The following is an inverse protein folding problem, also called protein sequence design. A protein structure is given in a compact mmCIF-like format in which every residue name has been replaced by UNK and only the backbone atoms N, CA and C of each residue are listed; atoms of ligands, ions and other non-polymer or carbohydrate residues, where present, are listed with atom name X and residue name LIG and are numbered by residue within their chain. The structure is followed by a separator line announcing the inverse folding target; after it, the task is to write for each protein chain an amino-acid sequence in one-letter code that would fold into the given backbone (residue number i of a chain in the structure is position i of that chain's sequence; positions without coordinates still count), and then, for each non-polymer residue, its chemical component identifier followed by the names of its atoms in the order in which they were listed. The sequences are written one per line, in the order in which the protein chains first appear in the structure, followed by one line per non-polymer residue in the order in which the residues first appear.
data_IF_958645746659
#
_entry.id   IF_958645746659
#
_cell.length_a   1.000
_cell.length_b   1.000
_cell.length_c   1.000
_cell.angle_alpha   90.00
_cell.angle_beta   90.00
_cell.angle_gamma   90.00
#
_symmetry.space_group_name_H-M   'P 1'
#
loop_
_entity.id
_entity.type
_entity.pdbx_description
1 polymer ?
#
# COMPACT_ATOMS: atom_id res chain seq x y z
N UNK A 1 15.07 5.57 43.60
CA UNK A 1 16.35 5.56 42.06
C UNK A 1 15.65 5.78 41.54
N UNK A 2 15.41 6.81 40.46
CA UNK A 2 14.56 6.64 39.22
C UNK A 2 15.52 6.16 38.42
N UNK A 3 15.23 5.30 37.51
CA UNK A 3 15.94 4.77 36.07
C UNK A 3 15.42 5.94 35.02
N UNK A 4 16.34 6.75 34.87
CA UNK A 4 16.39 7.80 33.68
C UNK A 4 15.57 6.97 32.50
N UNK A 5 14.38 7.41 32.09
CA UNK A 5 14.27 7.11 30.68
C UNK A 5 15.00 6.95 29.54
N UNK A 6 15.77 6.55 28.90
CA UNK A 6 16.76 6.82 27.67
C UNK A 6 15.56 7.50 26.43
N UNK A 7 15.33 8.73 26.36
CA UNK A 7 14.76 9.52 25.49
C UNK A 7 15.45 9.14 24.16
N UNK A 8 14.76 8.07 23.18
CA UNK A 8 15.29 8.17 22.24
C UNK A 8 16.03 9.31 21.49
N UNK A 9 17.31 9.50 21.37
CA UNK A 9 17.33 10.56 20.46
C UNK A 9 16.83 10.80 19.26
N UNK A 10 16.51 11.74 18.68
CA UNK A 10 15.76 12.01 17.52
C UNK A 10 16.81 11.96 16.46
N UNK A 11 16.84 11.03 15.62
CA UNK A 11 17.34 10.15 14.75
C UNK A 11 15.89 10.56 13.53
N UNK A 12 16.39 11.96 13.19
CA UNK A 12 15.86 12.35 12.04
C UNK A 12 15.30 11.54 10.82
N UNK A 13 14.07 11.58 9.97
CA UNK A 13 13.51 11.42 8.84
C UNK A 13 14.08 10.37 8.13
N UNK A 14 15.17 9.61 8.88
CA UNK A 14 15.58 8.12 8.31
C UNK A 14 14.27 6.82 8.34
N UNK A 15 13.78 7.24 9.70
CA UNK A 15 12.72 6.25 10.16
C UNK A 15 11.39 6.03 9.99
N UNK A 16 11.30 6.88 8.27
CA UNK A 16 9.92 7.30 7.27
C UNK A 16 8.98 5.89 7.18
N UNK A 17 9.49 4.62 7.13
CA UNK A 17 9.24 3.31 6.97
C UNK A 17 9.15 2.18 7.74
N UNK A 18 7.87 2.00 7.97
CA UNK A 18 8.15 0.63 9.46
C UNK A 18 9.07 -0.42 8.76
N UNK A 19 9.10 -0.63 7.37
CA UNK A 19 10.29 -1.70 7.18
C UNK A 19 12.12 -1.42 7.33
N UNK A 20 11.98 0.25 7.06
CA UNK A 20 13.10 0.95 7.45
C UNK A 20 13.58 0.46 9.12
N UNK A 21 12.64 0.85 9.90
CA UNK A 21 12.80 0.26 11.11
C UNK A 21 13.43 -1.25 11.28
N UNK A 22 12.28 -1.72 10.90
CA UNK A 22 12.63 -3.48 10.94
C UNK A 22 14.19 -3.67 10.31
N UNK A 23 14.38 -3.31 9.36
CA UNK A 23 15.83 -3.14 8.89
C UNK A 23 17.06 -2.74 9.91
N UNK A 24 16.48 -1.79 10.89
CA UNK A 24 17.62 -1.38 11.49
C UNK A 24 17.56 -2.13 13.25
N UNK A 25 15.90 -2.73 13.30
CA UNK A 25 16.14 -3.33 14.27
C UNK A 25 15.75 -4.60 13.88
N UNK A 26 16.60 -5.29 13.24
CA UNK A 26 16.01 -7.10 12.59
C UNK A 26 15.47 -7.74 13.73
N UNK A 27 15.61 -7.71 15.21
CA UNK A 27 14.46 -8.53 16.24
C UNK A 27 13.32 -8.20 16.13
N UNK A 28 13.06 -7.00 16.09
CA UNK A 28 10.92 -6.74 15.52
C UNK A 28 10.50 -7.81 14.46
N UNK A 29 11.40 -8.09 13.34
CA UNK A 29 10.93 -8.74 12.20
C UNK A 29 10.26 -10.09 12.87
N UNK A 30 11.03 -10.87 14.17
CA UNK A 30 10.69 -11.82 15.05
C UNK A 30 9.17 -11.65 15.96
N UNK A 31 9.21 -10.64 16.07
CA UNK A 31 7.46 -10.17 16.41
C UNK A 31 6.27 -10.21 16.49
N UNK A 32 6.40 -10.13 15.24
CA UNK A 32 5.49 -10.56 14.25
C UNK A 32 5.37 -11.67 13.12
N UNK A 33 3.93 -12.37 12.91
CA UNK A 33 3.58 -13.02 11.34
C UNK A 33 3.99 -12.31 10.58
N UNK A 34 4.02 -12.58 9.01
CA UNK A 34 4.23 -12.37 8.01
C UNK A 34 3.11 -11.37 8.00
N UNK A 35 2.03 -12.43 7.70
CA UNK A 35 1.24 -11.15 7.31
C UNK A 35 0.93 -10.32 8.33
N UNK A 36 1.06 -10.36 9.76
CA UNK A 36 1.37 -9.30 10.73
C UNK A 36 2.12 -8.32 10.44
N UNK A 37 3.59 -8.34 9.62
CA UNK A 37 4.32 -7.15 9.22
C UNK A 37 3.58 -6.48 8.06
N UNK A 38 2.92 -7.43 7.10
CA UNK A 38 2.38 -6.42 6.04
C UNK A 38 1.48 -5.71 6.37
N UNK A 39 0.43 -6.02 7.36
CA UNK A 39 -0.67 -5.66 7.61
C UNK A 39 -0.21 -4.08 8.75
N UNK A 40 0.81 -4.17 9.60
CA UNK A 40 0.89 -3.37 10.77
C UNK A 40 2.00 -2.39 9.97
N UNK A 41 2.42 -2.75 9.10
CA UNK A 41 3.87 -2.02 8.45
C UNK A 41 2.99 -1.10 7.56
N UNK A 42 1.94 -1.40 6.56
CA UNK A 42 0.97 -0.42 5.80
C UNK A 42 0.24 0.48 6.44
N UNK A 43 -0.86 0.12 7.48
CA UNK A 43 -1.20 0.81 8.05
C UNK A 43 -0.02 1.81 9.03
N UNK A 44 0.94 1.40 9.53
CA UNK A 44 1.99 2.17 10.34
C UNK A 44 2.48 3.24 9.07
N UNK A 45 2.93 2.97 8.01
CA UNK A 45 3.64 3.87 6.99
C UNK A 45 2.03 4.75 6.39
N UNK A 46 0.82 4.56 6.71
CA UNK A 46 -0.04 5.63 6.55
C UNK A 46 -0.16 7.00 7.70
N UNK A 47 0.83 6.82 8.60
CA UNK A 47 0.97 7.91 9.47
C UNK A 47 1.03 8.48 9.41
N UNK A 48 1.54 10.08 10.22
CA UNK A 48 2.17 11.19 10.33
C UNK A 48 3.52 11.06 11.01
N UNK A 49 4.39 11.40 10.76
CA UNK A 49 5.69 11.20 11.28
C UNK A 49 5.74 11.44 12.73
N UNK A 50 4.56 12.29 13.47
CA UNK A 50 4.24 12.66 14.79
C UNK A 50 3.47 11.40 15.26
N UNK A 51 2.66 10.65 14.56
CA UNK A 51 1.95 9.89 14.79
C UNK A 51 2.56 8.50 14.75
N UNK A 52 3.51 8.36 13.94
CA UNK A 52 4.57 7.14 14.05
C UNK A 52 5.75 6.55 15.28
N UNK A 53 5.82 8.39 16.01
CA UNK A 53 6.54 8.54 17.31
C UNK A 53 6.00 7.98 18.34
N UNK A 54 4.25 8.18 18.27
CA UNK A 54 3.25 8.15 19.44
C UNK A 54 3.21 6.56 18.98
N UNK A 55 3.39 6.04 18.01
CA UNK A 55 2.79 4.79 18.03
C UNK A 55 3.94 3.57 18.64
N UNK A 56 5.49 3.98 18.82
CA UNK A 56 6.33 3.14 19.78
C UNK A 56 6.43 3.40 20.91
N UNK A 57 5.83 4.79 21.32
CA UNK A 57 6.02 5.09 22.39
C UNK A 57 4.50 3.95 23.23
N UNK A 58 3.56 4.17 22.33
CA UNK A 58 2.11 3.49 23.34
C UNK A 58 1.75 2.35 22.75
N UNK A 59 2.97 1.12 21.66
CA UNK A 59 2.40 0.40 21.39
C UNK A 59 3.04 -0.74 22.54
N UNK A 60 2.59 -1.58 23.37
CA UNK A 60 2.91 -2.76 24.04
C UNK A 60 3.30 -3.69 23.36
N UNK A 61 4.28 -4.38 23.13
CA UNK A 61 5.32 -5.01 22.64
C UNK A 61 5.45 -6.07 23.29
N UNK A 62 5.01 -7.62 23.19
CA UNK A 62 5.66 -9.19 23.93
C UNK A 62 7.23 -9.09 23.75
N UNK A 63 7.91 -8.97 24.13
CA UNK A 63 9.46 -9.43 23.62
C UNK A 63 9.40 -10.74 23.80
N UNK A 64 10.05 -11.55 22.51
CA UNK A 64 10.29 -12.74 22.13
C UNK A 64 11.29 -13.61 22.98
N UNK A 65 12.26 -12.97 23.40
CA UNK A 65 13.52 -13.01 23.88
C UNK A 65 13.24 -12.79 25.62
N UNK A 66 12.21 -12.08 26.00
CA UNK A 66 11.86 -12.29 27.51
C UNK A 66 10.46 -13.95 27.76
N UNK A 67 9.98 -13.98 26.60
CA UNK A 67 8.83 -14.70 26.55
C UNK A 67 9.90 -16.33 26.62
N UNK A 68 11.08 -16.49 25.82
CA UNK A 68 11.53 -17.37 25.11
C UNK A 68 12.72 -18.27 26.83
N UNK A 69 13.31 -17.13 26.77
CA UNK A 69 13.71 -17.23 28.80
C UNK A 69 12.76 -17.61 29.65
N UNK A 70 11.67 -16.72 29.97
CA UNK A 70 10.38 -17.43 30.69
C UNK A 70 10.05 -18.94 30.81
N UNK A 71 9.78 -19.06 29.26
CA UNK A 71 9.31 -20.44 28.93
C UNK A 71 10.59 -21.73 28.83
N UNK A 72 11.74 -21.34 28.95
CA UNK A 72 12.77 -21.86 29.41
C UNK A 72 13.17 -22.27 30.42
N UNK A 73 13.47 -21.48 31.61
CA UNK A 73 13.26 -21.82 33.03
C UNK A 73 12.09 -21.55 34.02
N UNK A 74 11.21 -20.99 33.78
CA UNK A 74 9.79 -21.02 34.37
C UNK A 74 8.69 -21.30 33.80
N UNK A 75 9.15 -22.20 32.63
CA UNK A 75 7.81 -22.35 31.83
C UNK A 75 6.95 -23.85 32.62
N UNK A 76 7.75 -24.52 33.41
CA UNK A 76 6.95 -25.66 33.93
C UNK A 76 6.14 -24.94 35.41
N UNK A 77 6.35 -23.33 35.72
CA UNK A 77 5.64 -22.94 36.47
C UNK A 77 4.41 -21.96 35.78
N UNK A 78 4.60 -21.87 34.52
CA UNK A 78 3.42 -21.16 33.83
C UNK A 78 3.29 -19.81 33.74
N UNK A 79 5.06 -19.16 34.38
CA UNK A 79 5.32 -17.71 34.26
C UNK A 79 5.48 -17.12 32.86
N UNK A 80 5.65 -17.89 31.88
CA UNK A 80 5.35 -17.71 30.12
C UNK A 80 3.49 -17.38 29.68
N UNK A 81 3.27 -18.02 30.10
CA UNK A 81 1.37 -18.07 30.48
C UNK A 81 1.33 -16.56 30.63
N UNK A 82 1.15 -16.58 32.08
CA UNK A 82 0.99 -15.03 32.72
C UNK A 82 1.28 -13.94 32.11
N UNK A 83 2.79 -14.42 31.52
CA UNK A 83 3.63 -12.69 30.99
C UNK A 83 2.23 -12.52 29.60
N UNK A 84 1.99 -13.84 28.92
CA UNK A 84 1.09 -13.48 27.61
C UNK A 84 -0.46 -12.83 28.28
N UNK A 85 -0.64 -12.70 29.75
CA UNK A 85 -1.86 -12.26 29.96
C UNK A 85 -2.82 -13.43 30.49
N UNK A 86 -2.73 -14.76 29.90
CA UNK A 86 -3.51 -15.96 29.89
C UNK A 86 -3.71 -16.71 31.02
N UNK A 87 -3.70 -15.75 32.03
CA UNK A 87 -4.07 -16.54 33.44
C UNK A 87 -4.38 -17.57 33.87
N UNK A 88 -5.81 -17.79 32.71
CA UNK A 88 -6.71 -19.48 32.81
C UNK A 88 -5.31 -20.53 32.46
N UNK A 89 -4.56 -20.75 31.55
CA UNK A 89 -3.70 -21.50 30.72
C UNK A 89 -2.60 -21.58 31.94
N UNK A 90 -1.92 -20.52 32.61
CA UNK A 90 -1.06 -20.71 33.26
C UNK A 90 -1.45 -21.10 34.76
N UNK A 91 -2.81 -21.18 35.17
CA UNK A 91 -3.33 -21.82 36.23
C UNK A 91 -3.50 -23.40 35.78
N UNK A 92 -4.09 -23.76 34.63
CA UNK A 92 -4.02 -25.27 34.41
C UNK A 92 -2.53 -25.78 34.22
N UNK A 93 -1.46 -24.96 33.48
CA UNK A 93 -0.25 -25.18 33.57
C UNK A 93 0.22 -26.08 34.98
N UNK A 94 0.07 -24.76 35.94
CA UNK A 94 0.50 -25.14 37.29
C UNK A 94 -0.57 -26.59 38.01
N UNK A 95 -1.83 -26.89 37.55
CA UNK A 95 -2.38 -27.48 38.17
C UNK A 95 -2.09 -29.10 37.31
N UNK A 96 -1.98 -29.59 36.17
CA UNK A 96 -1.98 -30.75 35.86
C UNK A 96 -0.69 -30.84 34.75
N UNK A 97 0.18 -29.61 34.55
CA UNK A 97 1.56 -30.18 33.77
C UNK A 97 2.39 -30.36 34.38
N UNK A 98 2.66 -29.24 35.65
CA UNK A 98 3.67 -29.52 36.50
C UNK A 98 3.74 -30.43 37.60
N UNK A 99 2.66 -31.43 38.26
CA UNK A 99 3.10 -32.74 38.54
C UNK A 99 3.33 -33.85 37.35
N UNK A 100 2.73 -33.86 36.48
CA UNK A 100 3.15 -34.64 34.83
C UNK A 100 4.43 -34.80 34.49
N UNK A 101 4.79 -33.39 34.22
CA UNK A 101 6.26 -33.25 33.86
C UNK A 101 7.75 -33.79 35.00
N UNK A 102 7.61 -33.98 35.63
CA UNK A 102 8.32 -34.43 37.14
C UNK A 102 8.61 -35.91 36.59
N UNK A 103 7.67 -36.42 36.60
CA UNK A 103 7.34 -38.13 36.47
C UNK A 103 7.85 -38.49 34.84
N UNK A 104 8.08 -38.20 33.69
CA UNK A 104 8.07 -38.52 32.61
C UNK A 104 9.03 -37.46 31.64
N UNK A 105 9.66 -39.19 30.75
CA UNK A 105 10.76 -38.36 30.09
C UNK A 105 10.35 -37.53 28.83
N UNK A 106 9.01 -37.44 28.83
CA UNK A 106 8.30 -37.27 27.58
C UNK A 106 8.61 -35.42 27.85
N UNK A 107 8.66 -35.12 29.20
CA UNK A 107 8.42 -33.69 29.21
C UNK A 107 8.77 -32.41 28.70
N UNK A 108 10.04 -32.97 28.35
CA UNK A 108 11.14 -32.12 26.85
C UNK A 108 10.58 -31.58 26.28
N UNK A 109 9.67 -32.55 25.17
CA UNK A 109 8.93 -32.14 24.02
C UNK A 109 7.93 -31.38 24.37
N UNK A 110 6.85 -31.89 25.37
CA UNK A 110 5.68 -30.50 26.20
C UNK A 110 6.18 -29.36 26.15
N UNK A 111 7.76 -29.00 26.96
CA UNK A 111 8.41 -28.29 27.04
C UNK A 111 8.21 -26.83 25.72
N UNK A 112 8.92 -28.01 24.61
CA UNK A 112 9.28 -27.06 23.19
C UNK A 112 8.37 -26.74 22.89
N UNK A 113 6.60 -27.71 22.43
CA UNK A 113 6.02 -27.13 22.02
C UNK A 113 5.06 -26.18 22.70
N UNK A 114 5.14 -26.14 23.70
CA UNK A 114 4.27 -25.54 24.46
C UNK A 114 5.56 -23.72 24.44
N UNK A 115 6.54 -23.94 24.63
CA UNK A 115 7.21 -22.75 24.23
C UNK A 115 7.09 -22.21 22.08
N UNK A 116 6.80 -23.21 21.19
CA UNK A 116 6.42 -22.62 19.88
C UNK A 116 5.03 -22.11 20.23
N UNK A 117 4.05 -22.63 20.93
CA UNK A 117 2.71 -22.04 21.11
C UNK A 117 2.25 -20.64 21.90
N UNK A 118 3.60 -20.53 22.70
CA UNK A 118 3.69 -19.40 23.43
C UNK A 118 4.34 -18.21 22.69
N UNK A 119 5.34 -18.30 21.30
CA UNK A 119 5.90 -17.40 20.59
C UNK A 119 4.39 -17.26 19.72
N UNK A 120 4.03 -18.16 18.95
CA UNK A 120 3.17 -18.00 17.78
C UNK A 120 2.23 -17.60 18.42
N UNK A 121 1.20 -17.34 20.29
CA UNK A 121 0.40 -16.60 20.33
C UNK A 121 1.43 -14.91 20.89
N UNK A 122 2.55 -15.24 21.15
CA UNK A 122 3.08 -13.73 21.30
C UNK A 122 2.82 -12.52 20.05
N UNK A 123 3.27 -13.05 18.85
CA UNK A 123 3.08 -12.77 17.67
C UNK A 123 2.24 -11.76 17.35
N UNK A 124 0.40 -12.98 17.57
CA UNK A 124 -0.54 -12.52 17.27
C UNK A 124 -0.91 -11.46 18.19
N UNK A 125 -0.30 -11.60 19.66
CA UNK A 125 -0.79 -10.06 20.46
C UNK A 125 -0.32 -8.65 20.22
N UNK A 126 0.89 -8.70 19.80
CA UNK A 126 1.97 -8.14 19.48
C UNK A 126 1.30 -7.06 17.95
N UNK A 127 1.01 -8.26 16.88
CA UNK A 127 0.40 -7.51 15.68
C UNK A 127 -1.54 -6.89 16.61
N UNK A 128 -1.91 -7.56 17.32
CA UNK A 128 -3.42 -6.86 17.75
C UNK A 128 -3.39 -5.54 18.77
N UNK A 129 -2.17 -5.83 19.27
CA UNK A 129 -1.64 -4.60 19.76
C UNK A 129 -1.52 -3.31 19.15
N UNK A 130 -1.03 -3.45 18.33
CA UNK A 130 0.04 -2.55 17.29
C UNK A 130 -1.30 -2.11 16.45
N UNK A 131 -1.95 -2.74 16.01
CA UNK A 131 -3.09 -2.37 14.98
C UNK A 131 -4.45 -1.39 16.21
N UNK A 132 -4.52 -2.22 17.05
CA UNK A 132 -5.64 -1.29 18.32
C UNK A 132 -4.96 0.11 18.71
N UNK A 133 -3.68 0.51 18.84
CA UNK A 133 -3.02 1.35 19.20
C UNK A 133 -2.73 2.33 17.35
N UNK A 134 -2.49 1.66 16.77
CA UNK A 134 -2.57 2.69 15.29
C UNK A 134 -4.22 3.10 15.39
N UNK A 135 -4.74 2.00 15.41
CA UNK A 135 -6.21 2.88 15.49
C UNK A 135 -6.52 4.19 16.35
N UNK A 136 -6.23 3.90 17.26
CA UNK A 136 -6.36 4.89 18.71
C UNK A 136 -5.80 6.47 18.31
N UNK A 137 -4.81 6.12 17.36
CA UNK A 137 -3.99 7.42 16.99
C UNK A 137 -4.64 8.21 16.07
N UNK A 138 -5.27 7.21 14.95
CA UNK A 138 -6.14 7.95 13.81
C UNK A 138 -7.37 8.54 14.07
N UNK A 139 -7.76 7.50 15.38
CA UNK A 139 -9.10 8.07 16.03
C UNK A 139 -9.20 9.64 16.95
N UNK A 140 -7.83 9.64 17.55
CA UNK A 140 -7.44 10.98 18.18
C UNK A 140 -7.04 12.08 16.97
N UNK A 141 -6.07 11.84 15.87
CA UNK A 141 -5.91 12.51 14.90
C UNK A 141 -6.82 13.36 14.24
N UNK A 142 -8.28 12.66 14.05
CA UNK A 142 -9.25 12.80 13.46
C UNK A 142 -10.53 13.73 14.71
N UNK A 143 -10.71 13.40 15.75
CA UNK A 143 -10.96 14.10 16.69
C UNK A 143 -10.36 15.83 16.51
N UNK A 144 -8.88 15.71 16.49
CA UNK A 144 -8.16 17.03 16.68
C UNK A 144 -8.38 17.53 15.62
N UNK A 145 -8.29 17.52 13.66
CA UNK A 145 -8.79 17.79 12.83
C UNK A 145 -10.04 18.46 12.89
N UNK A 146 -11.12 17.50 13.15
CA UNK A 146 -12.45 18.20 13.44
C UNK A 146 -12.91 19.46 14.39
N UNK A 147 -12.18 19.69 15.96
CA UNK A 147 -11.93 20.57 16.60
C UNK A 147 -11.22 21.72 15.96
N UNK A 148 -10.22 21.57 15.09
CA UNK A 148 -9.66 22.63 14.45
C UNK A 148 -10.74 23.26 13.55
N UNK A 149 -11.09 22.73 12.58
CA UNK A 149 -12.02 22.73 11.65
C UNK A 149 -13.08 23.38 12.33
N UNK A 150 -13.66 23.15 13.53
CA UNK A 150 -14.67 23.75 14.05
C UNK A 150 -14.21 25.35 14.58
N UNK A 151 -12.79 25.80 14.71
CA UNK A 151 -12.28 27.09 14.85
C UNK A 151 -11.86 28.02 14.05
N UNK A 152 -11.76 26.94 12.77
CA UNK A 152 -11.52 27.86 11.33
C UNK A 152 -13.17 28.22 10.83
N UNK A 153 -14.08 28.83 11.13
CA UNK A 153 -14.89 29.49 11.03
C UNK A 153 -14.58 31.04 11.22
N UNK A 154 -14.89 31.90 9.93
CA UNK A 154 -13.63 32.94 9.48
C UNK A 154 -13.52 33.91 10.42
N UNK A 155 -12.28 34.54 10.48
CA UNK A 155 -12.48 36.12 10.81
C UNK A 155 -13.10 36.35 8.89
N UNK A 156 -13.39 36.33 8.68
CA UNK A 156 -13.90 37.70 7.56
C UNK A 156 -13.87 38.84 8.08
N UNK A 157 -13.06 39.56 8.04
CA UNK A 157 -12.96 41.13 8.54
C UNK A 157 -14.71 41.90 7.62
N UNK A 158 -15.13 42.10 8.66
CA UNK A 158 -16.46 43.34 8.35
C UNK A 158 -15.91 44.54 7.83
N UNK A 159 -16.24 44.68 6.81
CA UNK A 159 -16.43 45.79 5.86
C UNK A 159 -17.70 46.44 5.07
N UNK A 160 -18.79 47.61 6.18
CA UNK A 160 -19.59 47.76 6.15
C UNK A 160 -20.99 47.28 5.58
N UNK A 161 -22.88 47.28 6.03
CA UNK A 161 -22.65 48.63 6.70
C UNK A 161 -24.19 48.08 7.27
N UNK A 162 -24.32 49.06 8.60
CA UNK A 162 -25.58 48.98 9.04
C UNK A 162 -26.93 47.93 8.39
N UNK A 163 -27.69 47.12 9.37
CA UNK A 163 -28.77 47.76 10.37
C UNK A 163 -28.52 46.94 11.57
N UNK A 164 -28.77 47.83 12.96
CA UNK A 164 -28.69 47.14 13.86
C UNK A 164 -30.70 47.37 14.49
N UNK A 165 -30.69 46.69 15.47
CA UNK A 165 -31.82 47.02 16.30
C UNK A 165 -33.10 45.63 15.96
N UNK A 166 -33.68 45.25 16.83
CA UNK A 166 -33.94 45.04 18.40
C UNK A 166 -34.75 43.49 18.54
N UNK A 167 -33.82 42.66 19.49
CA UNK A 167 -34.12 42.23 20.87
C UNK A 167 -35.96 41.63 20.77
N UNK A 168 -35.13 40.45 21.24
CA UNK A 168 -36.47 39.56 22.12
C UNK A 168 -38.54 39.69 21.95
N UNK A 169 -39.07 39.03 21.63
CA UNK A 169 -39.77 38.49 22.68
C UNK A 169 -41.24 37.71 21.76
N UNK A 170 -41.70 36.50 22.76
CA UNK A 170 -42.76 35.84 22.51
C UNK A 170 -42.89 34.04 22.10
N UNK A 171 -42.96 32.94 23.01
CA UNK A 171 -43.38 32.02 22.83
C UNK A 171 -44.85 32.03 22.06
N UNK A 172 -45.89 31.96 21.16
CA UNK A 172 -46.48 31.83 20.96
C UNK A 172 -47.47 30.96 19.66
N UNK A 173 -47.66 29.63 20.07
CA UNK A 173 -48.41 29.00 19.32
C UNK A 173 -49.50 29.62 18.27
N UNK A 174 -49.15 29.18 16.83
CA UNK A 174 -50.18 29.13 16.13
C UNK A 174 -49.89 28.31 14.95
N UNK A 175 -51.08 27.10 15.02
CA UNK A 175 -50.74 25.85 14.10
C UNK A 175 -50.95 26.27 12.35
N UNK A 176 -50.38 25.80 11.88
CA UNK A 176 -50.17 26.37 10.28
C UNK A 176 -50.24 24.67 10.05
N UNK A 177 -51.52 24.38 9.08
CA UNK A 177 -51.94 23.38 7.96
C UNK A 177 -51.23 22.91 7.80
N UNK A 178 -50.99 21.49 7.50
CA UNK A 178 -50.56 20.59 6.41
C UNK A 178 -51.60 20.83 5.06
N UNK A 179 -50.53 21.88 4.14
CA UNK A 179 -50.82 21.68 2.80
C UNK A 179 -50.26 22.55 2.07
N UNK A 180 -49.41 22.72 1.02
CA UNK A 180 -48.09 23.07 0.35
C UNK A 180 -47.02 23.58 0.93
N UNK A 181 -46.07 22.66 1.07
CA UNK A 181 -45.00 22.83 0.93
C UNK A 181 -44.13 21.73 0.45
N UNK A 182 -44.50 20.87 -0.20
CA UNK A 182 -43.90 19.50 -1.58
C UNK A 182 -43.10 20.73 -2.82
N UNK A 183 -42.73 21.20 -2.62
CA UNK A 183 -41.51 21.84 -3.53
C UNK A 183 -39.80 22.13 -2.39
N UNK A 184 -39.78 21.43 -2.29
CA UNK A 184 -38.17 20.88 -1.93
C UNK A 184 -37.72 21.17 -3.22
N UNK A 185 -36.98 22.63 -3.37
CA UNK A 185 -35.68 22.33 -4.60
C UNK A 185 -35.21 21.07 -4.51
N UNK A 186 -35.13 20.64 -5.57
CA UNK A 186 -34.42 19.42 -6.08
C UNK A 186 -32.94 19.84 -6.85
N UNK A 187 -31.96 19.82 -5.27
CA UNK A 187 -30.42 19.89 -5.51
C UNK A 187 -30.36 19.35 -7.19
N UNK A 188 -29.15 19.90 -7.68
CA UNK A 188 -28.19 19.03 -8.85
C UNK A 188 -28.16 17.47 -9.01
N UNK A 189 -28.63 17.06 -9.61
CA UNK A 189 -28.82 15.37 -10.02
C UNK A 189 -27.87 15.02 -10.39
N UNK A 190 -26.77 13.85 -10.26
CA UNK A 190 -26.17 13.14 -11.49
C UNK A 190 -26.67 11.71 -11.14
N UNK A 191 -26.91 11.09 -12.56
CA UNK A 191 -27.73 9.81 -12.78
C UNK A 191 -26.59 9.15 -13.43
N UNK A 192 -26.23 8.20 -13.24
CA UNK A 192 -25.22 7.14 -14.39
C UNK A 192 -25.90 5.41 -14.28
N UNK A 193 -26.38 5.25 -15.56
CA UNK A 193 -27.29 4.19 -15.50
C UNK A 193 -26.23 3.36 -16.39
N UNK A 194 -26.01 1.76 -15.96
CA UNK A 194 -25.24 1.26 -16.93
C UNK A 194 -26.08 -0.07 -17.53
N UNK A 195 -25.56 0.22 -18.68
CA UNK A 195 -26.60 -0.74 -20.00
C UNK A 195 -25.99 -1.91 -20.13
N UNK A 196 -25.84 -3.28 -19.07
CA UNK A 196 -25.19 -4.14 -19.19
C UNK A 196 -25.39 -4.76 -20.12
N UNK A 197 -26.36 -5.33 -20.99
CA UNK A 197 -26.60 -5.91 -22.26
C UNK A 197 -26.06 -5.18 -23.64
N UNK A 198 -25.83 -3.64 -23.64
CA UNK A 198 -25.02 -2.66 -24.62
C UNK A 198 -24.34 -2.65 -24.33
N UNK A 199 -23.13 -2.73 -23.47
CA UNK A 199 -21.71 -2.45 -22.71
C UNK A 199 -21.87 -1.26 -22.52
N UNK A 200 -23.03 -0.29 -22.21
CA UNK A 200 -23.43 0.95 -22.62
C UNK A 200 -23.27 1.45 -21.32
N UNK A 201 -22.76 2.93 -21.41
CA UNK A 201 -23.24 4.06 -19.56
C UNK A 201 -23.85 5.04 -20.27
N UNK A 202 -25.37 5.93 -19.72
CA UNK A 202 -25.48 6.84 -19.81
C UNK A 202 -25.29 7.51 -18.98
N UNK A 203 -25.16 8.46 -18.99
CA UNK A 203 -24.77 9.36 -18.13
C UNK A 203 -26.15 10.88 -18.03
N UNK A 204 -27.00 11.19 -17.32
CA UNK A 204 -27.72 12.30 -17.31
C UNK A 204 -27.57 13.61 -16.17
N UNK A 205 -27.33 14.60 -16.44
CA UNK A 205 -27.28 15.09 -15.43
C UNK A 205 -28.35 16.58 -15.35
N UNK A 206 -29.09 16.93 -14.06
CA UNK A 206 -30.43 17.55 -13.76
C UNK A 206 -29.89 18.96 -12.99
N UNK A 207 -30.60 19.94 -13.35
CA UNK A 207 -29.80 21.19 -12.65
C UNK A 207 -31.58 21.37 -12.15
N UNK A 208 -31.62 21.88 -10.98
CA UNK A 208 -33.28 22.04 -10.53
C UNK A 208 -34.45 21.41 -11.20
N UNK A 209 -34.26 19.91 -11.49
CA UNK A 209 -35.28 18.73 -12.35
C UNK A 209 -34.67 19.04 -13.63
N UNK A 210 -34.74 19.87 -14.34
CA UNK A 210 -34.08 19.77 -16.06
C UNK A 210 -32.92 19.38 -16.40
N UNK A 211 -32.99 18.14 -17.08
CA UNK A 211 -31.66 17.40 -17.84
C UNK A 211 -31.31 18.85 -18.66
N UNK A 212 -29.72 19.04 -18.37
CA UNK A 212 -28.97 19.67 -18.83
C UNK A 212 -27.97 18.91 -19.50
N UNK A 213 -27.49 18.19 -19.43
CA UNK A 213 -26.25 17.08 -20.38
C UNK A 213 -26.81 15.86 -20.12
N UNK A 214 -26.69 14.91 -21.07
CA UNK A 214 -27.07 13.32 -21.31
C UNK A 214 -25.83 13.19 -22.58
N UNK A 215 -24.89 12.25 -22.09
CA UNK A 215 -24.41 11.74 -23.14
C UNK A 215 -24.37 9.76 -22.88
N UNK A 216 -24.22 9.03 -23.97
CA UNK A 216 -23.87 8.00 -24.04
C UNK A 216 -22.37 7.61 -24.36
N UNK A 217 -21.74 6.51 -23.67
CA UNK A 217 -20.66 6.03 -23.47
C UNK A 217 -20.25 4.80 -24.11
N UNK A 218 -20.11 4.23 -25.11
CA UNK A 218 -19.68 2.63 -25.34
C UNK A 218 -18.95 1.42 -24.59
N UNK A 219 -18.73 2.18 -23.34
CA UNK A 219 -18.07 0.87 -22.36
C UNK A 219 -18.49 1.27 -21.12
N UNK A 220 -18.55 0.17 -19.94
CA UNK A 220 -19.43 0.07 -19.10
C UNK A 220 -18.38 0.90 -17.74
N UNK A 221 -19.19 1.58 -17.59
CA UNK A 221 -18.58 2.70 -16.27
C UNK A 221 -17.72 1.70 -14.81
N UNK A 222 -16.50 1.75 -14.74
CA UNK A 222 -15.52 1.63 -14.05
C UNK A 222 -15.58 2.29 -12.56
N UNK A 223 -15.54 3.42 -12.51
CA UNK A 223 -15.40 4.35 -11.62
C UNK A 223 -15.99 5.51 -12.06
N UNK A 224 -16.47 6.47 -11.01
CA UNK A 224 -16.39 7.90 -11.66
C UNK A 224 -16.35 8.95 -9.96
N UNK A 225 -16.28 10.19 -10.73
CA UNK A 225 -16.30 11.17 -9.29
C UNK A 225 -16.97 12.15 -9.63
N UNK A 226 -17.95 12.97 -8.50
CA UNK A 226 -18.54 14.14 -8.91
C UNK A 226 -17.98 15.07 -8.32
N UNK A 227 -17.24 16.55 -9.27
CA UNK A 227 -17.16 17.68 -8.47
C UNK A 227 -17.86 18.62 -9.10
N UNK A 228 -18.73 18.57 -8.29
CA UNK A 228 -20.03 20.10 -8.74
C UNK A 228 -20.65 20.03 -9.90
N UNK A 229 -19.88 20.70 -10.75
CA UNK A 229 -20.91 20.64 -12.57
C UNK A 229 -19.49 19.48 -13.20
N UNK A 230 -18.53 18.89 -12.83
CA UNK A 230 -17.99 18.23 -13.49
C UNK A 230 -17.61 16.74 -12.92
N UNK A 231 -17.88 15.54 -14.17
CA UNK A 231 -17.69 14.22 -13.83
C UNK A 231 -16.21 13.84 -14.32
N UNK A 232 -15.88 13.14 -13.19
CA UNK A 232 -14.49 12.24 -13.82
C UNK A 232 -14.98 10.55 -13.95
N UNK A 233 -15.02 10.36 -14.83
CA UNK A 233 -15.40 8.72 -15.40
C UNK A 233 -14.34 7.87 -16.03
N UNK A 234 -14.49 7.00 -15.44
CA UNK A 234 -13.37 5.75 -15.74
C UNK A 234 -14.39 4.61 -16.67
N UNK A 235 -13.90 3.93 -17.43
CA UNK A 235 -14.98 2.70 -18.35
C UNK A 235 -14.02 1.81 -18.07
N UNK A 236 -14.71 0.38 -18.21
CA UNK A 236 -13.71 -1.08 -18.09
C UNK A 236 -13.38 -1.17 -19.24
N UNK A 237 -12.26 -2.34 -19.58
CA UNK A 237 -12.33 -2.88 -20.45
C UNK A 237 -13.28 -3.45 -21.16
N UNK A 238 -13.30 -2.80 -23.09
CA UNK A 238 -14.30 -3.53 -23.53
C UNK A 238 -13.40 -3.61 -25.03
N UNK A 239 -14.60 -4.49 -26.14
CA UNK A 239 -14.11 -4.14 -27.38
C UNK A 239 -13.93 -3.04 -27.82
N UNK A 240 -14.79 -1.67 -27.13
CA UNK A 240 -15.32 -0.43 -28.01
C UNK A 240 -14.21 0.85 -27.53
N UNK A 241 -15.03 1.68 -28.43
CA UNK A 241 -14.19 2.97 -28.77
C UNK A 241 -13.42 3.61 -27.66
N UNK A 242 -14.49 3.61 -26.28
CA UNK A 242 -15.09 4.25 -24.92
C UNK A 242 -14.02 3.48 -23.66
N UNK A 243 -13.62 1.58 -24.39
CA UNK A 243 -13.16 1.20 -23.62
C UNK A 243 -11.58 1.56 -22.90
N UNK A 244 -11.33 1.20 -21.17
CA UNK A 244 -9.94 1.62 -21.06
C UNK A 244 -10.24 3.35 -20.67
N UNK A 245 -10.60 3.99 -21.00
CA UNK A 245 -10.61 5.58 -21.14
C UNK A 245 -10.91 6.16 -19.79
N UNK A 246 -10.44 7.33 -19.84
CA UNK A 246 -10.60 7.95 -18.48
C UNK A 246 -11.20 9.19 -18.96
N UNK A 247 -12.65 9.87 -18.90
CA UNK A 247 -13.15 10.76 -19.07
C UNK A 247 -13.48 11.99 -18.38
N UNK A 248 -12.93 13.32 -18.24
CA UNK A 248 -13.06 14.71 -17.46
C UNK A 248 -14.11 15.27 -18.01
N UNK A 249 -15.30 15.61 -17.81
CA UNK A 249 -16.35 16.40 -18.66
C UNK A 249 -17.20 17.52 -17.27
N UNK A 250 -16.93 19.31 -18.31
CA UNK A 250 -17.82 19.32 -17.69
C UNK A 250 -19.39 19.67 -18.33
N UNK A 251 -20.15 19.28 -17.30
CA UNK A 251 -21.87 18.88 -17.66
C UNK A 251 -22.34 20.23 -18.00
N UNK A 252 -21.87 20.72 -17.28
CA UNK A 252 -22.93 22.28 -17.49
C UNK A 252 -22.61 23.11 -18.62
N UNK A 253 -21.53 22.95 -18.96
CA UNK A 253 -21.01 23.51 -20.90
C UNK A 253 -20.77 22.29 -21.65
N UNK A 254 -21.73 21.15 -21.55
CA UNK A 254 -21.60 20.54 -22.12
C UNK A 254 -20.24 19.96 -23.32
N UNK A 255 -18.90 20.07 -22.56
CA UNK A 255 -17.42 20.26 -22.71
C UNK A 255 -16.65 19.34 -22.54
N UNK A 256 -16.54 18.37 -23.35
CA UNK A 256 -15.15 17.40 -22.60
C UNK A 256 -14.19 17.93 -22.59
N UNK A 257 -13.59 17.99 -21.53
CA UNK A 257 -12.08 18.31 -21.02
C UNK A 257 -11.09 17.59 -21.59
N UNK A 258 -11.10 16.46 -21.55
CA UNK A 258 -10.22 15.28 -22.06
C UNK A 258 -10.93 13.83 -21.84
N UNK A 259 -10.11 13.37 -22.82
CA UNK A 259 -10.31 11.84 -22.81
C UNK A 259 -9.33 11.22 -23.27
N UNK A 260 -8.42 10.28 -22.35
CA UNK A 260 -7.05 9.57 -22.56
C UNK A 260 -7.25 7.90 -21.85
N UNK A 261 -6.19 7.13 -22.49
CA UNK A 261 -5.99 6.07 -21.89
C UNK A 261 -4.73 5.99 -20.69
N UNK A 262 -5.60 6.73 -19.05
CA UNK A 262 -4.42 7.00 -18.10
C UNK A 262 -3.11 6.03 -18.08
N UNK A 263 -1.65 6.73 -17.79
CA UNK A 263 -1.30 5.82 -17.46
C UNK A 263 -1.08 5.36 -16.18
N UNK A 264 -1.83 5.86 -15.01
CA UNK A 264 -2.09 5.84 -14.06
C UNK A 264 -3.04 4.82 -13.42
N UNK A 265 -2.82 4.01 -12.20
CA UNK A 265 -4.17 3.07 -12.11
C UNK A 265 -5.27 3.69 -11.57
N UNK A 266 -6.38 4.46 -12.32
CA UNK A 266 -7.53 4.44 -11.70
C UNK A 266 -8.42 3.77 -10.47
N UNK A 267 -8.13 2.63 -10.34
CA UNK A 267 -8.66 1.63 -9.52
C UNK A 267 -7.72 1.71 -8.00
N UNK A 268 -6.42 2.07 -7.92
CA UNK A 268 -5.84 2.40 -6.44
C UNK A 268 -5.60 3.36 -5.98
N UNK A 269 -5.79 4.46 -6.93
CA UNK A 269 -5.95 5.80 -6.17
C UNK A 269 -7.40 6.92 -5.97
N UNK A 270 -7.64 7.64 -6.04
CA UNK A 270 -8.39 8.96 -5.51
C UNK A 270 -8.04 9.85 -6.27
N UNK A 271 -9.89 10.71 -6.97
CA UNK A 271 -9.18 12.07 -7.03
C UNK A 271 -10.13 13.60 -6.36
N UNK A 272 -9.26 14.41 -6.51
CA UNK A 272 -9.49 15.56 -5.60
C UNK A 272 -9.76 16.50 -6.88
N UNK A 273 -10.35 17.07 -6.68
CA UNK A 273 -10.76 18.38 -7.80
C UNK A 273 -10.70 19.81 -6.79
N UNK A 274 -9.65 20.24 -6.63
CA UNK A 274 -9.51 21.74 -5.95
C UNK A 274 -8.74 23.11 -6.32
N UNK A 275 -9.32 24.20 -6.49
CA UNK A 275 -8.58 25.47 -7.00
C UNK A 275 -8.86 25.47 -8.62
N UNK A 276 -9.80 24.67 -9.17
CA UNK A 276 -10.06 24.52 -10.75
C UNK A 276 -8.48 23.56 -11.00
N UNK A 277 -8.35 22.58 -10.54
CA UNK A 277 -7.28 21.61 -10.87
C UNK A 277 -7.61 20.61 -10.04
N UNK A 278 -7.27 19.42 -11.50
CA UNK A 278 -7.29 18.31 -10.79
C UNK A 278 -6.15 17.21 -9.99
N UNK A 279 -6.52 16.61 -9.33
CA UNK A 279 -5.13 15.65 -8.87
C UNK A 279 -5.50 14.35 -8.52
N UNK A 280 -4.80 13.41 -8.98
CA UNK A 280 -4.65 12.08 -8.67
C UNK A 280 -3.62 11.66 -7.25
N UNK A 281 -4.68 11.22 -7.08
CA UNK A 281 -3.80 11.26 -4.89
C UNK A 281 -3.73 9.30 -5.00
N UNK A 282 -2.27 9.16 -4.14
CA UNK A 282 -1.86 7.95 -4.40
C UNK A 282 -1.14 8.12 -3.52
N UNK A 283 -0.95 6.79 -2.21
CA UNK A 283 -0.28 6.62 -1.14
C UNK A 283 -0.02 7.67 -0.57
N UNK A 284 -0.94 8.62 -0.38
CA UNK A 284 -0.98 9.93 0.35
C UNK A 284 -0.15 10.81 -0.08
N UNK A 285 0.10 10.85 -1.43
CA UNK A 285 0.59 12.14 -2.24
C UNK A 285 -0.09 12.30 -3.53
N UNK A 286 -0.23 13.50 -4.10
CA UNK A 286 -1.10 14.06 -4.91
C UNK A 286 -0.51 14.47 -6.18
N UNK A 287 -0.68 14.58 -7.36
CA UNK A 287 0.02 14.24 -8.63
C UNK A 287 -1.15 14.77 -9.50
N UNK A 288 -0.80 16.35 -9.56
CA UNK A 288 -1.49 17.24 -10.86
C UNK A 288 -1.79 16.53 -12.32
N UNK A 289 -2.85 16.80 -12.45
CA UNK A 289 -3.61 16.24 -14.36
C UNK A 289 -3.72 17.30 -14.68
N UNK A 290 -3.11 17.71 -15.89
CA UNK A 290 -3.24 18.45 -16.71
C UNK A 290 -4.17 18.81 -17.66
N UNK A 291 -4.33 19.80 -18.72
CA UNK A 291 -5.52 20.18 -18.84
C UNK A 291 -5.57 18.46 -20.39
N UNK A 292 -4.76 17.86 -20.35
CA UNK A 292 -4.69 17.05 -21.51
C UNK A 292 -4.92 15.69 -21.02
N UNK A 293 -5.13 15.66 -19.67
CA UNK A 293 -5.42 14.09 -18.79
C UNK A 293 -4.10 13.76 -18.57
N UNK A 294 -2.82 14.23 -19.10
CA UNK A 294 -1.34 13.10 -18.65
C UNK A 294 -1.29 14.05 -17.12
N UNK A 295 -0.13 13.09 -16.37
CA UNK A 295 0.52 13.88 -15.04
C UNK A 295 1.25 14.18 -15.90
N UNK A 296 1.01 16.05 -14.99
CA UNK A 296 2.28 17.08 -15.00
C UNK A 296 3.57 16.85 -14.60
N UNK A 297 3.37 16.11 -13.58
CA UNK A 297 4.62 15.00 -13.12
C UNK A 297 4.96 13.99 -12.96
N UNK A 298 5.05 13.38 -13.74
CA UNK A 298 4.89 12.32 -14.18
C UNK A 298 5.98 11.27 -13.92
N UNK A 299 7.29 11.80 -13.75
CA UNK A 299 8.83 11.01 -13.32
C UNK A 299 8.20 10.76 -11.62
N UNK A 300 8.03 11.74 -11.33
CA UNK A 300 7.82 11.86 -9.54
C UNK A 300 6.80 10.82 -9.56
N UNK A 301 5.55 10.77 -10.30
CA UNK A 301 4.48 9.89 -9.75
C UNK A 301 5.22 8.38 -10.25
N UNK A 302 5.64 7.59 -11.21
CA UNK A 302 6.50 6.71 -11.78
C UNK A 302 7.75 6.37 -10.56
N UNK A 303 8.30 7.43 -9.91
CA UNK A 303 9.22 6.57 -8.75
C UNK A 303 8.44 6.38 -7.87
N UNK A 304 6.97 7.13 -7.76
CA UNK A 304 6.58 6.53 -6.22
C UNK A 304 5.39 5.16 -6.64
N UNK A 305 5.24 4.59 -7.74
CA UNK A 305 4.44 3.50 -8.30
C UNK A 305 5.72 2.43 -8.26
N UNK A 306 7.02 3.12 -8.67
CA UNK A 306 8.26 1.85 -8.69
C UNK A 306 8.31 0.93 -7.06
N UNK A 307 8.66 2.76 -6.52
CA UNK A 307 9.28 2.32 -4.63
C UNK A 307 8.29 1.85 -3.80
N UNK A 308 6.44 1.44 -4.36
CA UNK A 308 5.42 0.71 -3.44
C UNK A 308 5.40 -0.58 -4.26
N UNK A 309 6.25 -1.26 -4.89
CA UNK A 309 6.12 -2.97 -5.78
C UNK A 309 4.92 -3.34 -5.73
N UNK A 310 4.59 -3.66 -7.03
CA UNK A 310 3.07 -4.11 -7.69
C UNK A 310 3.44 -5.17 -8.92
N UNK A 311 2.49 -6.24 -9.34
CA UNK A 311 3.22 -7.03 -10.34
C UNK A 311 3.74 -5.98 -11.32
N UNK A 312 2.80 -4.98 -11.45
CA UNK A 312 3.17 -4.00 -13.28
C UNK A 312 4.13 -3.03 -12.99
N UNK A 313 5.87 -3.36 -11.48
CA UNK A 313 6.60 -2.32 -11.17
C UNK A 313 7.43 -2.62 -12.92
N UNK A 314 7.59 -3.00 -13.54
CA UNK A 314 8.73 -3.67 -13.94
C UNK A 314 8.04 -2.20 -15.52
N UNK A 315 6.96 -2.25 -16.05
CA UNK A 315 6.34 -1.69 -16.60
C UNK A 315 6.70 0.17 -16.05
N UNK A 316 6.65 0.09 -14.77
CA UNK A 316 6.94 1.76 -14.70
C UNK A 316 8.60 2.01 -14.82
N UNK A 317 9.75 0.90 -14.11
CA UNK A 317 10.79 1.17 -14.52
C UNK A 317 11.18 1.56 -15.75
N UNK A 318 10.80 0.52 -16.69
CA UNK A 318 10.83 0.60 -18.49
C UNK A 318 10.42 2.25 -18.53
N UNK A 319 9.13 2.94 -17.81
CA UNK A 319 9.08 3.87 -18.38
C UNK A 319 10.00 5.37 -18.05
N UNK A 320 10.28 4.76 -16.99
CA UNK A 320 11.43 5.60 -16.26
C UNK A 320 12.90 5.56 -17.50
N UNK A 321 13.16 4.52 -17.68
CA UNK A 321 14.19 4.19 -18.35
C UNK A 321 14.20 5.11 -19.53
N UNK A 322 12.90 5.26 -20.75
CA UNK A 322 12.50 5.80 -21.34
C UNK A 322 12.55 7.29 -21.59
N UNK A 323 12.13 7.80 -20.40
CA UNK A 323 11.96 9.20 -19.94
C UNK A 323 12.91 9.70 -19.36
N UNK A 324 13.63 9.22 -19.04
CA UNK A 324 15.03 9.88 -18.59
C UNK A 324 16.21 9.57 -18.81
N UNK A 325 17.31 10.54 -18.67
CA UNK A 325 18.76 10.52 -19.32
C UNK A 325 18.89 9.15 -18.28
N UNK A 326 20.20 8.61 -19.47
CA UNK A 326 20.31 7.05 -18.50
C UNK A 326 22.25 7.52 -18.06
N UNK A 327 22.07 8.42 -16.92
CA UNK A 327 23.48 8.77 -16.40
C UNK A 327 23.75 7.54 -15.43
N UNK A 328 25.18 7.25 -15.31
CA UNK A 328 25.44 6.51 -14.25
C UNK A 328 24.44 6.22 -12.65
N UNK A 329 24.18 7.60 -12.19
CA UNK A 329 23.04 7.58 -10.99
C UNK A 329 21.80 7.01 -11.47
N UNK A 330 21.31 7.31 -12.29
CA UNK A 330 19.85 6.65 -12.70
C UNK A 330 20.25 5.34 -12.89
N UNK A 331 20.74 4.87 -13.61
CA UNK A 331 20.87 3.31 -13.98
C UNK A 331 21.24 2.80 -12.56
N UNK A 332 21.65 2.91 -12.18
CA UNK A 332 22.11 2.85 -10.61
C UNK A 332 20.66 2.55 -9.80
N UNK A 333 20.06 3.74 -9.46
CA UNK A 333 18.48 3.46 -8.86
C UNK A 333 17.92 2.42 -9.79
N UNK A 334 17.62 2.17 -11.24
CA UNK A 334 16.78 1.75 -11.89
C UNK A 334 17.20 0.16 -11.41
N UNK A 335 18.56 -0.28 -11.13
CA UNK A 335 19.11 -1.71 -10.80
C UNK A 335 18.21 -2.15 -9.69
N UNK A 336 18.90 -0.49 -9.18
CA UNK A 336 18.27 -1.18 -7.30
C UNK A 336 16.69 -1.45 -6.96
N UNK A 337 15.66 -0.73 -8.06
CA UNK A 337 14.26 -1.01 -8.23
C UNK A 337 14.25 -2.63 -8.65
N UNK A 338 14.96 -2.78 -9.48
CA UNK A 338 14.68 -4.28 -10.17
C UNK A 338 14.99 -5.38 -9.09
N UNK A 339 16.16 -5.44 -8.45
CA UNK A 339 16.59 -6.17 -7.23
C UNK A 339 15.27 -6.31 -6.20
N UNK A 340 14.81 -5.03 -5.82
CA UNK A 340 13.71 -5.14 -4.90
C UNK A 340 12.18 -5.31 -5.59
N UNK A 341 11.85 -5.54 -6.77
CA UNK A 341 10.89 -5.90 -7.76
C UNK A 341 11.04 -7.49 -7.55
N UNK A 342 12.39 -8.03 -7.77
CA UNK A 342 12.80 -9.23 -7.87
C UNK A 342 12.61 -9.84 -6.43
N UNK A 343 12.92 -9.49 -5.70
CA UNK A 343 12.27 -9.32 -3.96
C UNK A 343 11.14 -9.92 -3.96
N UNK A 344 10.20 -9.03 -4.19
CA UNK A 344 8.71 -8.80 -4.20
C UNK A 344 8.08 -10.23 -4.62
N UNK A 345 9.03 -10.37 -6.16
CA UNK A 345 8.17 -11.56 -6.83
C UNK A 345 8.20 -13.08 -6.53
N UNK A 346 9.34 -13.09 -5.79
CA UNK A 346 9.36 -14.41 -4.51
C UNK A 346 8.46 -14.72 -4.25
N UNK A 347 7.45 -14.28 -4.12
CA UNK A 347 6.23 -14.52 -2.82
C UNK A 347 4.74 -14.32 -3.97
N UNK A 348 4.78 -14.31 -5.60
CA UNK A 348 3.82 -14.19 -5.77
C UNK A 348 3.20 -15.26 -6.77
N UNK A 349 2.15 -15.51 -7.50
CA UNK A 349 1.83 -16.57 -7.77
C UNK A 349 2.49 -16.45 -9.71
N UNK A 350 3.29 -17.13 -10.57
CA UNK A 350 3.58 -16.67 -12.05
C UNK A 350 4.40 -16.12 -12.27
N UNK A 351 5.67 -15.75 -10.69
CA UNK A 351 6.61 -15.05 -10.81
C UNK A 351 7.63 -15.53 -11.23
N UNK A 352 7.83 -16.37 -11.55
CA UNK A 352 9.15 -17.17 -13.09
C UNK A 352 9.31 -16.51 -13.83
N UNK A 353 8.02 -15.72 -14.56
CA UNK A 353 8.28 -15.38 -16.05
C UNK A 353 8.46 -14.07 -16.14
N UNK A 354 7.70 -12.97 -14.88
CA UNK A 354 8.38 -11.61 -14.77
C UNK A 354 10.02 -11.72 -14.11
N UNK A 355 10.44 -12.21 -13.46
CA UNK A 355 11.47 -12.48 -12.93
C UNK A 355 12.57 -12.75 -14.56
N UNK A 356 12.44 -13.63 -15.76
CA UNK A 356 12.92 -13.22 -16.64
C UNK A 356 13.17 -12.31 -17.44
N UNK A 357 11.93 -11.71 -17.74
CA UNK A 357 11.90 -10.36 -18.24
C UNK A 357 12.56 -9.09 -16.85
N UNK A 358 12.68 -9.19 -15.58
CA UNK A 358 13.65 -8.24 -14.65
C UNK A 358 14.84 -8.43 -14.82
N UNK A 359 15.78 -10.22 -14.30
CA UNK A 359 16.79 -10.19 -15.05
C UNK A 359 17.53 -9.49 -16.50
N UNK A 360 16.96 -9.63 -16.98
CA UNK A 360 17.08 -9.34 -18.81
C UNK A 360 17.05 -8.02 -18.72
N UNK A 361 16.44 -7.02 -18.08
CA UNK A 361 16.32 -5.68 -18.13
C UNK A 361 17.57 -5.40 -17.04
N UNK A 362 17.69 -6.20 -16.33
CA UNK A 362 18.85 -5.61 -15.28
C UNK A 362 20.09 -5.84 -15.82
N UNK A 363 20.08 -6.73 -16.69
CA UNK A 363 21.54 -7.30 -17.66
C UNK A 363 21.69 -6.20 -18.69
N UNK A 364 20.69 -5.26 -19.23
CA UNK A 364 20.97 -4.63 -20.22
C UNK A 364 21.40 -2.88 -19.33
N UNK A 365 20.51 -2.55 -18.26
CA UNK A 365 21.15 -1.84 -17.65
C UNK A 365 23.12 -1.89 -16.88
N UNK A 366 23.01 -3.13 -16.54
CA UNK A 366 24.57 -4.10 -15.88
C UNK A 366 25.61 -3.40 -17.22
N UNK A 367 25.29 -3.61 -18.21
CA UNK A 367 25.85 -3.43 -19.45
C UNK A 367 26.14 -2.24 -19.73
N UNK A 368 25.06 -1.07 -19.79
CA UNK A 368 25.61 0.13 -19.52
C UNK A 368 26.30 0.80 -18.67
N UNK A 369 26.64 0.29 -17.35
CA UNK A 369 27.90 0.33 -16.51
C UNK A 369 28.84 -0.15 -16.68
N UNK A 370 29.18 -1.05 -18.10
CA UNK A 370 30.28 -1.86 -18.17
C UNK A 370 30.73 -3.10 -16.88
N UNK A 371 29.55 -3.52 -16.06
CA UNK A 371 29.26 -4.47 -15.43
C UNK A 371 29.18 -5.76 -15.77
N UNK A 372 30.17 -6.24 -16.81
CA UNK A 372 30.04 -7.94 -17.63
C UNK A 372 29.66 -8.94 -16.84
N UNK A 373 30.39 -8.98 -15.69
CA UNK A 373 29.79 -9.93 -14.94
C UNK A 373 28.73 -10.21 -14.39
N UNK A 374 28.13 -8.97 -14.01
CA UNK A 374 26.89 -9.22 -13.24
C UNK A 374 25.72 -9.00 -14.49
N UNK A 375 26.04 -8.79 -15.60
CA UNK A 375 25.38 -8.63 -16.70
C UNK A 375 25.09 -9.81 -17.49
N UNK A 376 26.09 -10.54 -17.11
CA UNK A 376 26.39 -12.02 -17.67
C UNK A 376 25.75 -13.01 -17.06
N UNK A 377 25.79 -13.01 -15.53
CA UNK A 377 25.25 -13.71 -14.72
C UNK A 377 23.17 -13.36 -14.40
N UNK A 378 23.07 -12.19 -14.97
CA UNK A 378 21.30 -11.52 -14.78
C UNK A 378 21.08 -12.10 -16.44
N UNK A 379 21.80 -12.14 -17.58
CA UNK A 379 21.15 -12.64 -18.65
C UNK A 379 21.27 -14.59 -18.73
N UNK A 380 21.92 -14.68 -17.54
CA UNK A 380 22.27 -16.64 -18.19
C UNK A 380 20.86 -16.85 -17.06
N UNK A 381 20.43 -16.51 -15.93
CA UNK A 381 19.61 -16.63 -15.14
C UNK A 381 18.23 -16.24 -15.85
N UNK A 382 18.04 -15.20 -16.63
CA UNK A 382 16.67 -14.84 -17.32
C UNK A 382 16.65 -16.31 -18.69
N UNK A 383 17.73 -16.10 -19.00
CA UNK A 383 17.61 -17.23 -19.95
C UNK A 383 17.44 -18.82 -19.57
N UNK A 384 17.82 -19.57 -18.51
CA UNK A 384 17.37 -20.47 -18.01
C UNK A 384 15.88 -20.05 -17.79
N UNK A 385 15.27 -19.07 -17.16
CA UNK A 385 13.83 -18.69 -17.65
C UNK A 385 13.41 -18.54 -18.28
N UNK A 386 13.82 -19.27 -19.60
CA UNK A 386 12.75 -19.10 -21.05
C UNK A 386 13.08 -17.44 -21.77
N UNK A 387 13.40 -16.58 -20.85
CA UNK A 387 13.84 -15.30 -22.03
C UNK A 387 14.91 -15.72 -23.03
N UNK A 388 14.31 -14.81 -24.46
CA UNK A 388 15.07 -14.76 -25.15
C UNK A 388 17.11 -14.43 -25.12
N UNK A 389 17.78 -14.53 -24.03
CA UNK A 389 18.77 -13.99 -24.15
C UNK A 389 20.36 -14.40 -25.00
N UNK A 390 19.89 -15.54 -25.87
CA UNK A 390 21.04 -16.22 -26.21
C UNK A 390 22.41 -15.69 -27.16
N UNK A 391 21.67 -14.42 -27.88
CA UNK A 391 22.79 -13.22 -28.53
C UNK A 391 23.28 -12.38 -27.59
N UNK A 392 23.09 -11.98 -26.87
CA UNK A 392 23.81 -11.20 -25.77
C UNK A 392 24.78 -11.80 -24.96
N UNK A 393 24.49 -13.26 -24.19
CA UNK A 393 25.57 -14.37 -23.87
C UNK A 393 26.71 -14.44 -24.97
N UNK A 394 26.37 -15.00 -25.80
CA UNK A 394 27.33 -15.30 -26.86
C UNK A 394 28.12 -13.67 -26.95
N UNK A 395 27.94 -12.70 -27.14
CA UNK A 395 28.85 -11.93 -27.36
C UNK A 395 29.72 -11.24 -25.71
N UNK A 396 29.29 -11.32 -24.35
CA UNK A 396 30.20 -11.53 -23.16
C UNK A 396 30.97 -12.91 -23.09
N UNK A 397 30.58 -13.86 -23.54
CA UNK A 397 31.20 -15.24 -23.62
C UNK A 397 32.65 -15.31 -24.36
N UNK A 398 32.50 -13.73 -25.31
CA UNK A 398 33.55 -13.82 -25.94
C UNK A 398 34.52 -12.98 -25.19
N UNK A 399 34.25 -11.98 -24.17
CA UNK A 399 34.55 -10.97 -23.55
C UNK A 399 35.48 -12.06 -22.19
N UNK A 400 34.99 -12.39 -21.38
CA UNK A 400 35.19 -12.96 -20.31
C UNK A 400 35.75 -14.11 -20.11
N UNK A 401 36.61 -14.30 -19.70
CA UNK A 401 37.74 -15.51 -19.08
C UNK A 401 36.63 -17.15 -18.90
N UNK A 402 37.11 -18.27 -19.45
CA UNK A 402 36.22 -19.18 -18.79
C UNK A 402 36.03 -19.51 -17.77
N UNK A 403 37.19 -19.19 -16.78
CA UNK A 403 37.22 -19.46 -15.55
C UNK A 403 36.20 -19.12 -14.71
N UNK A 404 35.56 -17.43 -15.33
CA UNK A 404 34.31 -16.42 -14.90
C UNK A 404 33.07 -16.96 -15.38
N UNK A 405 33.11 -17.10 -16.36
CA UNK A 405 31.63 -18.03 -17.24
C UNK A 405 31.45 -19.32 -16.47
N UNK A 406 32.42 -20.12 -15.95
CA UNK A 406 32.06 -21.13 -15.36
C UNK A 406 31.31 -20.81 -13.71
N UNK A 407 32.02 -20.07 -12.95
CA UNK A 407 31.87 -19.89 -11.86
C UNK A 407 30.21 -19.40 -12.13
N UNK A 408 30.07 -18.16 -12.75
CA UNK A 408 28.97 -17.43 -12.51
C UNK A 408 27.81 -18.30 -13.08
N UNK A 409 28.18 -19.73 -14.03
CA UNK A 409 26.92 -20.31 -14.41
C UNK A 409 26.63 -21.17 -13.66
N UNK A 410 28.13 -21.62 -12.56
CA UNK A 410 27.39 -22.53 -11.16
C UNK A 410 26.29 -21.81 -10.42
N UNK A 411 26.91 -20.79 -10.12
CA UNK A 411 25.98 -19.66 -9.34
C UNK A 411 24.55 -19.12 -10.04
N UNK A 412 24.56 -18.93 -11.06
CA UNK A 412 23.20 -18.98 -10.98
C UNK A 412 22.51 -20.00 -11.57
N UNK A 413 22.78 -21.27 -12.04
CA UNK A 413 22.15 -22.51 -11.71
C UNK A 413 21.79 -22.92 -10.19
N UNK A 414 22.77 -22.57 -9.26
CA UNK A 414 22.14 -22.51 -8.14
C UNK A 414 20.84 -21.58 -7.25
N UNK A 415 21.09 -20.37 -7.99
CA UNK A 415 19.77 -19.72 -7.48
C UNK A 415 18.79 -19.95 -8.55
N UNK A 416 18.74 -20.50 -9.43
CA UNK A 416 17.19 -21.42 -10.45
C UNK A 416 16.89 -22.05 -9.74
N UNK A 417 17.56 -23.06 -9.26
CA UNK A 417 17.33 -24.51 -8.42
C UNK A 417 16.33 -23.38 -7.61
N UNK A 418 17.04 -22.71 -6.33
CA UNK A 418 16.33 -21.89 -5.23
C UNK A 418 14.97 -21.38 -5.78
N UNK A 419 14.80 -20.75 -7.07
CA UNK A 419 13.72 -19.92 -7.53
C UNK A 419 12.33 -21.07 -7.68
N UNK A 420 12.90 -22.54 -8.21
CA UNK A 420 12.07 -23.72 -8.49
C UNK A 420 11.39 -23.94 -7.13
N UNK A 421 12.25 -23.86 -6.15
CA UNK A 421 11.93 -24.77 -5.03
C UNK A 421 11.02 -23.77 -4.08
N UNK A 422 11.09 -22.40 -4.35
CA UNK A 422 10.18 -21.27 -4.17
C UNK A 422 8.94 -21.24 -4.59
N UNK A 423 8.92 -21.48 -6.04
CA UNK A 423 7.91 -21.54 -6.95
C UNK A 423 6.87 -22.64 -6.43
N UNK A 424 7.92 -23.87 -6.42
CA UNK A 424 7.00 -24.97 -6.05
C UNK A 424 5.88 -24.98 -4.41
N UNK A 425 6.41 -24.39 -3.63
CA UNK A 425 5.89 -24.25 -2.29
C UNK A 425 4.89 -22.83 -2.44
N UNK A 426 4.97 -22.09 -3.24
CA UNK A 426 3.77 -20.58 -3.51
C UNK A 426 2.82 -21.20 -4.53
N UNK A 427 2.86 -22.28 -5.65
CA UNK A 427 1.81 -23.05 -5.86
C UNK A 427 1.32 -23.74 -5.09
N UNK A 428 1.40 -24.89 -4.46
CA UNK A 428 1.17 -25.23 -3.32
C UNK A 428 0.28 -25.17 -2.11
N UNK A 429 0.65 -23.60 -2.16
CA UNK A 429 0.09 -22.94 -0.99
C UNK A 429 -1.57 -22.22 -1.83
N UNK A 430 -1.57 -21.86 -3.13
CA UNK A 430 -2.51 -21.62 -3.18
C UNK A 430 -3.38 -22.09 -4.27
N UNK A 431 -3.05 -23.50 -4.41
CA UNK A 431 -3.63 -24.84 -4.98
C UNK A 431 -3.95 -25.86 -3.90
N UNK A 432 -3.93 -26.04 -2.66
CA UNK A 432 -4.19 -26.60 -1.77
C UNK A 432 -4.71 -25.99 -0.83
N UNK A 433 -5.60 -24.93 -0.84
CA UNK A 433 -6.93 -23.89 -0.51
C UNK A 433 -7.96 -24.32 -1.60
#
# INVERSE_FOLDING_TARGET
MYRKRRKLKSHSDREANFYDVLTNKPYLTRWFTVDGLLEVGSQYNSLSMEDKLKFWSNTHLYSIHKLTFFSLFFGLIGVDRFYLNDNFLGILKLVFLFPLLLITPYSFIIVLLDLFLCRKRAKILNHLNSIKTITKIKASSYELRSQQNQCIKPLIIERGTASKLVIDEFIGNVSLTEESLENTEKENELIIEKKIKELATIIIYKEYGKVIYKRKLTALVSKYYHFSNYLLIYLANSSTDDANKLFFIDMKNNKQLFSIIPIYNCYKGSFEYKNNRLFYCLYGDEFEIGSNGDLVDRISYLHKEVSNFSDNSLFYIECLIEETELTKYNIGLYIKYIRNYISFLEGTLHFLEYLAEAYSLQGDLLLKLEDLESAYYSYKLSNRLKCKNKRKLAKLEKILSKEVIENISISAEDEYQRLLVINNKVKSFYFKS
#
